data_IF_160178299224
#
_entry.id   IF_160178299224
#
_cell.length_a   1.000
_cell.length_b   1.000
_cell.length_c   1.000
_cell.angle_alpha   90.00
_cell.angle_beta   90.00
_cell.angle_gamma   90.00
#
_symmetry.space_group_name_H-M   'P 1'
#
loop_
_entity.id
_entity.type
_entity.pdbx_description
1 polymer ?
#
# COMPACT_ATOMS: atom_id res chain seq x y z
N UNK A 1 -59.83 -77.77 -66.04
CA UNK A 1 -60.38 -76.11 -65.60
C UNK A 1 -59.15 -75.20 -66.22
N UNK A 2 -60.24 -74.13 -66.64
CA UNK A 2 -58.97 -73.04 -67.28
C UNK A 2 -58.66 -71.99 -66.04
N UNK A 3 -57.65 -71.33 -66.58
CA UNK A 3 -56.81 -70.66 -65.19
C UNK A 3 -57.75 -68.93 -65.65
N UNK A 4 -58.56 -68.65 -65.51
CA UNK A 4 -58.87 -67.12 -65.19
C UNK A 4 -58.21 -65.88 -64.80
N UNK A 5 -57.95 -66.44 -63.84
CA UNK A 5 -56.55 -64.96 -63.43
C UNK A 5 -55.32 -65.51 -63.06
N UNK A 6 -54.12 -65.78 -63.29
CA UNK A 6 -52.86 -65.88 -63.06
C UNK A 6 -52.38 -65.42 -61.65
N UNK A 7 -51.93 -66.63 -60.72
CA UNK A 7 -51.56 -66.00 -59.82
C UNK A 7 -50.07 -64.67 -60.41
N UNK A 8 -50.10 -63.86 -59.00
CA UNK A 8 -49.24 -63.11 -59.35
C UNK A 8 -47.97 -63.09 -58.11
N UNK A 9 -46.90 -62.48 -57.70
CA UNK A 9 -46.52 -62.24 -56.42
C UNK A 9 -47.18 -61.34 -55.23
N UNK A 10 -48.09 -60.96 -55.96
CA UNK A 10 -48.69 -60.26 -54.65
C UNK A 10 -50.37 -60.15 -54.66
N UNK A 11 -51.21 -61.60 -55.71
CA UNK A 11 -52.13 -61.56 -55.53
C UNK A 11 -52.19 -63.11 -55.89
N UNK A 12 -53.27 -63.80 -55.67
CA UNK A 12 -53.92 -65.60 -55.50
C UNK A 12 -54.66 -65.64 -57.13
N UNK A 13 -54.27 -66.03 -58.06
CA UNK A 13 -55.02 -66.67 -59.24
C UNK A 13 -56.10 -67.46 -58.97
N UNK A 14 -56.87 -67.63 -59.75
CA UNK A 14 -58.43 -68.18 -59.90
C UNK A 14 -58.22 -69.32 -60.82
N UNK A 15 -58.54 -70.33 -60.50
CA UNK A 15 -59.00 -71.45 -62.25
C UNK A 15 -60.11 -71.61 -61.82
N UNK A 16 -60.98 -72.21 -63.00
CA UNK A 16 -62.50 -72.34 -63.09
C UNK A 16 -62.42 -73.42 -63.84
N UNK A 17 -63.37 -74.28 -63.13
CA UNK A 17 -63.49 -75.55 -63.73
C UNK A 17 -64.74 -75.90 -64.19
N UNK A 18 -65.93 -76.50 -65.06
CA UNK A 18 -66.54 -76.43 -65.77
C UNK A 18 -66.90 -77.90 -65.87
N UNK A 19 -67.92 -78.02 -64.99
CA UNK A 19 -68.47 -79.80 -65.52
C UNK A 19 -68.84 -79.99 -67.15
N UNK A 20 -68.25 -80.94 -67.26
CA UNK A 20 -68.96 -81.59 -68.63
C UNK A 20 -70.27 -82.19 -69.11
N UNK A 21 -71.13 -82.38 -67.55
CA UNK A 21 -72.14 -83.12 -68.28
C UNK A 21 -73.22 -81.93 -68.05
N UNK A 22 -73.50 -81.40 -66.68
CA UNK A 22 -74.58 -80.67 -66.06
C UNK A 22 -73.61 -79.15 -66.33
N UNK A 23 -72.54 -78.83 -66.55
CA UNK A 23 -72.57 -77.14 -66.85
C UNK A 23 -72.25 -76.27 -65.51
N UNK A 24 -72.31 -76.52 -64.61
CA UNK A 24 -71.77 -76.19 -63.07
C UNK A 24 -70.64 -75.93 -62.99
N UNK A 25 -70.00 -74.77 -62.97
CA UNK A 25 -68.44 -74.46 -62.44
C UNK A 25 -68.25 -74.31 -61.54
N UNK A 26 -67.12 -74.46 -60.87
CA UNK A 26 -66.17 -74.60 -59.59
C UNK A 26 -65.11 -73.56 -59.57
N UNK A 27 -64.77 -72.66 -59.19
CA UNK A 27 -63.43 -72.02 -58.83
C UNK A 27 -62.83 -72.46 -57.82
N UNK A 28 -61.13 -72.67 -57.88
CA UNK A 28 -60.21 -72.92 -57.14
C UNK A 28 -59.20 -71.66 -57.18
N UNK A 29 -58.57 -71.24 -56.03
CA UNK A 29 -57.50 -70.37 -55.59
C UNK A 29 -56.44 -71.04 -55.87
N UNK A 30 -55.64 -70.23 -56.82
CA UNK A 30 -54.25 -70.66 -57.11
C UNK A 30 -53.27 -69.73 -56.04
N UNK A 31 -52.06 -70.56 -55.53
CA UNK A 31 -51.77 -69.94 -54.57
C UNK A 31 -50.86 -68.64 -55.12
N UNK A 32 -50.51 -67.44 -54.55
CA UNK A 32 -49.32 -66.67 -54.70
C UNK A 32 -48.35 -67.17 -55.26
N UNK A 33 -47.49 -66.55 -56.06
CA UNK A 33 -46.14 -67.42 -56.82
C UNK A 33 -45.17 -66.81 -55.74
N UNK A 34 -44.19 -67.76 -55.33
CA UNK A 34 -43.44 -67.58 -54.21
C UNK A 34 -42.04 -67.06 -54.73
N UNK A 35 -41.88 -65.62 -54.43
CA UNK A 35 -40.90 -64.57 -54.61
C UNK A 35 -39.38 -65.24 -53.87
N UNK A 36 -38.41 -65.97 -54.92
CA UNK A 36 -37.03 -66.63 -54.26
C UNK A 36 -36.58 -65.61 -54.57
N UNK A 37 -36.46 -65.05 -55.26
CA UNK A 37 -35.42 -63.49 -55.85
C UNK A 37 -35.90 -62.47 -55.66
N UNK A 38 -35.78 -61.76 -55.00
CA UNK A 38 -35.67 -60.33 -54.59
C UNK A 38 -35.62 -59.30 -55.72
N UNK A 39 -36.16 -58.29 -55.86
CA UNK A 39 -35.65 -57.18 -56.62
C UNK A 39 -35.65 -55.72 -55.75
N UNK A 40 -34.68 -56.16 -55.16
CA UNK A 40 -35.44 -54.55 -53.85
C UNK A 40 -35.40 -53.09 -55.13
N UNK A 41 -36.00 -51.91 -54.50
CA UNK A 41 -36.18 -51.25 -55.14
C UNK A 41 -35.29 -49.96 -54.81
N UNK A 42 -34.62 -48.76 -55.01
CA UNK A 42 -33.50 -47.42 -54.93
C UNK A 42 -33.36 -47.55 -53.05
N UNK A 43 -34.47 -47.92 -52.67
CA UNK A 43 -34.79 -48.23 -50.57
C UNK A 43 -35.27 -46.53 -50.75
N UNK A 44 -35.69 -46.33 -49.68
CA UNK A 44 -36.10 -44.97 -49.21
C UNK A 44 -35.06 -44.76 -47.70
N UNK A 45 -34.89 -43.52 -47.36
CA UNK A 45 -34.24 -43.40 -45.84
C UNK A 45 -35.52 -43.32 -44.77
N UNK A 46 -35.65 -43.94 -44.08
CA UNK A 46 -37.01 -43.86 -42.90
C UNK A 46 -36.61 -43.03 -41.90
N UNK A 47 -35.25 -43.19 -41.26
CA UNK A 47 -34.28 -42.35 -40.53
C UNK A 47 -33.07 -41.79 -41.21
N UNK A 48 -32.79 -40.62 -40.80
CA UNK A 48 -31.66 -40.08 -41.67
C UNK A 48 -30.40 -40.00 -40.35
N UNK A 49 -29.24 -40.13 -40.71
CA UNK A 49 -28.07 -40.75 -39.76
C UNK A 49 -27.91 -38.94 -39.44
N UNK A 50 -27.43 -39.40 -37.84
CA UNK A 50 -27.40 -37.56 -37.27
C UNK A 50 -25.54 -38.20 -37.04
N UNK A 51 -25.20 -37.19 -36.12
CA UNK A 51 -23.57 -37.46 -35.75
C UNK A 51 -23.87 -38.03 -34.24
N UNK A 52 -24.32 -38.21 -33.71
CA UNK A 52 -24.93 -39.28 -32.86
C UNK A 52 -25.68 -40.53 -32.79
N UNK A 53 -26.38 -41.01 -33.87
CA UNK A 53 -27.21 -42.03 -34.40
C UNK A 53 -27.51 -42.36 -35.21
N UNK A 54 -26.98 -43.95 -35.83
CA UNK A 54 -27.68 -44.14 -36.82
C UNK A 54 -28.41 -44.06 -37.84
N UNK A 55 -28.46 -44.33 -38.70
CA UNK A 55 -29.85 -43.77 -39.78
C UNK A 55 -30.44 -45.81 -40.45
N UNK A 56 -31.58 -44.83 -41.04
CA UNK A 56 -32.07 -46.93 -41.53
C UNK A 56 -32.98 -46.22 -42.75
N UNK A 57 -32.24 -47.54 -43.55
CA UNK A 57 -33.07 -47.24 -44.80
C UNK A 57 -34.25 -48.27 -45.22
N UNK A 58 -35.12 -48.38 -45.38
CA UNK A 58 -36.27 -49.46 -45.91
C UNK A 58 -35.51 -49.53 -47.39
N UNK A 59 -36.12 -50.84 -48.09
CA UNK A 59 -35.88 -51.28 -49.31
C UNK A 59 -37.33 -52.46 -49.33
N UNK A 60 -37.93 -52.02 -50.30
CA UNK A 60 -39.17 -52.40 -50.93
C UNK A 60 -38.84 -53.52 -51.72
N UNK A 61 -39.12 -55.01 -51.94
CA UNK A 61 -39.03 -55.54 -53.15
C UNK A 61 -40.26 -55.50 -54.30
N UNK A 62 -39.64 -54.83 -55.41
CA UNK A 62 -40.94 -54.62 -56.57
C UNK A 62 -41.68 -55.31 -56.82
N UNK A 63 -41.57 -56.81 -57.09
CA UNK A 63 -42.12 -57.86 -57.12
C UNK A 63 -43.47 -58.08 -56.30
N UNK A 64 -42.27 -58.62 -54.95
CA UNK A 64 -44.15 -59.11 -53.87
C UNK A 64 -43.79 -58.12 -52.67
N UNK A 65 -43.49 -56.99 -52.57
CA UNK A 65 -44.04 -56.22 -51.85
C UNK A 65 -43.15 -56.57 -50.56
N UNK A 66 -42.34 -57.70 -50.20
CA UNK A 66 -41.85 -57.48 -48.86
C UNK A 66 -40.60 -56.43 -48.92
N UNK A 67 -40.15 -55.98 -47.34
CA UNK A 67 -39.21 -55.17 -46.85
C UNK A 67 -38.26 -55.50 -45.91
N UNK A 68 -37.14 -54.86 -46.49
CA UNK A 68 -35.82 -54.99 -45.84
C UNK A 68 -35.21 -53.53 -45.29
N UNK A 69 -34.68 -53.80 -44.03
CA UNK A 69 -33.88 -52.23 -43.70
C UNK A 69 -32.81 -52.53 -43.80
N UNK A 70 -31.75 -51.75 -44.07
CA UNK A 70 -30.60 -51.59 -43.62
C UNK A 70 -30.31 -50.41 -42.54
N UNK A 71 -29.03 -50.76 -41.84
CA UNK A 71 -28.25 -49.54 -41.00
C UNK A 71 -27.58 -48.22 -41.91
N UNK A 72 -27.37 -47.16 -41.65
CA UNK A 72 -26.84 -46.33 -42.94
C UNK A 72 -25.80 -45.83 -41.34
N UNK A 73 -24.92 -45.77 -41.37
CA UNK A 73 -23.83 -45.36 -40.68
C UNK A 73 -23.23 -44.11 -40.09
N UNK A 74 -23.38 -43.65 -38.39
CA UNK A 74 -23.84 -42.02 -37.70
C UNK A 74 -23.09 -41.37 -39.08
N UNK A 75 -23.33 -39.90 -38.96
CA UNK A 75 -22.17 -38.87 -39.56
C UNK A 75 -20.67 -39.32 -39.03
N UNK A 76 -19.52 -38.56 -39.73
CA UNK A 76 -18.34 -38.22 -39.35
C UNK A 76 -18.39 -36.94 -39.04
N UNK A 77 -18.38 -36.37 -37.55
CA UNK A 77 -18.23 -34.83 -37.46
C UNK A 77 -16.48 -34.65 -37.78
N UNK A 78 -16.21 -34.29 -38.89
CA UNK A 78 -14.81 -33.58 -39.38
C UNK A 78 -14.69 -32.25 -38.77
N UNK A 79 -15.59 -31.19 -38.67
CA UNK A 79 -15.70 -30.34 -38.04
C UNK A 79 -16.19 -29.75 -36.51
N UNK A 80 -15.73 -29.12 -35.97
CA UNK A 80 -16.23 -29.70 -34.48
C UNK A 80 -16.54 -28.33 -34.11
N UNK A 81 -18.29 -27.93 -33.57
CA UNK A 81 -18.78 -27.14 -33.26
C UNK A 81 -18.60 -26.74 -31.60
N UNK A 82 -17.77 -26.65 -30.56
CA UNK A 82 -17.65 -26.41 -29.66
C UNK A 82 -18.39 -25.39 -28.45
N UNK A 83 -18.87 -25.95 -27.58
CA UNK A 83 -20.13 -25.14 -26.65
C UNK A 83 -19.20 -23.89 -25.52
N UNK A 84 -19.89 -23.11 -24.92
CA UNK A 84 -18.84 -22.14 -24.64
C UNK A 84 -17.93 -22.80 -23.03
N UNK A 85 -18.12 -24.09 -22.91
CA UNK A 85 -17.19 -24.83 -22.33
C UNK A 85 -17.21 -24.69 -20.76
N UNK A 86 -17.14 -25.88 -19.63
CA UNK A 86 -17.43 -25.62 -18.69
C UNK A 86 -16.16 -25.71 -18.20
N UNK A 87 -15.88 -25.23 -16.27
CA UNK A 87 -14.66 -25.00 -15.54
C UNK A 87 -14.84 -26.58 -14.89
N UNK A 88 -14.23 -27.69 -15.17
CA UNK A 88 -13.71 -28.51 -14.37
C UNK A 88 -13.25 -28.53 -13.04
N UNK A 89 -12.04 -27.99 -13.30
CA UNK A 89 -11.04 -27.32 -12.47
C UNK A 89 -11.11 -26.23 -12.09
N UNK A 90 -11.16 -25.21 -11.44
CA UNK A 90 -11.23 -23.81 -11.12
C UNK A 90 -9.47 -23.54 -11.04
N UNK A 91 -8.51 -22.80 -11.24
CA UNK A 91 -7.23 -22.00 -11.20
C UNK A 91 -7.24 -21.75 -9.88
N UNK A 92 -5.92 -22.44 -8.82
CA UNK A 92 -5.38 -21.72 -7.85
C UNK A 92 -3.88 -20.77 -8.02
N UNK A 93 -3.49 -20.41 -6.92
CA UNK A 93 -2.15 -19.97 -6.85
C UNK A 93 -1.11 -20.87 -6.89
N UNK A 94 -1.79 -22.30 -7.26
CA UNK A 94 -0.53 -23.66 -7.33
C UNK A 94 -0.60 -24.05 -8.57
N UNK A 95 -2.01 -24.33 -8.45
CA UNK A 95 -2.33 -25.17 -9.87
C UNK A 95 -3.06 -24.37 -10.94
N UNK A 96 -2.99 -24.77 -12.26
CA UNK A 96 -3.48 -24.21 -13.53
C UNK A 96 -5.02 -25.04 -13.47
N UNK A 97 -6.08 -24.37 -13.72
CA UNK A 97 -7.25 -24.91 -13.69
C UNK A 97 -7.60 -25.79 -15.52
N UNK A 98 -8.80 -26.43 -15.56
CA UNK A 98 -9.28 -27.10 -16.82
C UNK A 98 -10.23 -26.21 -16.99
N UNK A 99 -10.88 -27.00 -18.31
CA UNK A 99 -11.66 -25.95 -18.68
C UNK A 99 -12.32 -27.12 -20.13
N UNK A 100 -13.32 -27.65 -19.98
CA UNK A 100 -13.54 -28.74 -20.85
C UNK A 100 -15.12 -28.20 -22.13
N UNK A 101 -14.54 -28.48 -22.89
CA UNK A 101 -15.63 -27.81 -23.91
C UNK A 101 -16.40 -29.94 -24.89
N UNK A 102 -17.16 -29.24 -25.25
CA UNK A 102 -18.34 -30.02 -26.06
C UNK A 102 -18.80 -29.95 -27.47
N UNK A 103 -18.26 -30.79 -28.06
CA UNK A 103 -19.04 -30.15 -29.31
C UNK A 103 -20.24 -30.67 -29.79
N UNK A 104 -21.30 -29.56 -30.02
CA UNK A 104 -22.59 -29.36 -30.07
C UNK A 104 -23.16 -30.76 -30.89
N UNK A 105 -22.61 -30.80 -32.09
CA UNK A 105 -22.87 -31.60 -33.19
C UNK A 105 -22.46 -33.62 -32.70
N UNK A 106 -21.26 -33.85 -32.50
CA UNK A 106 -21.10 -35.08 -32.17
C UNK A 106 -20.80 -35.47 -30.52
N UNK A 107 -21.09 -34.35 -29.26
CA UNK A 107 -20.98 -35.39 -28.35
C UNK A 107 -19.33 -35.39 -27.55
N UNK A 108 -18.38 -34.86 -28.47
CA UNK A 108 -16.80 -35.08 -28.45
C UNK A 108 -16.70 -34.28 -27.47
N UNK A 109 -15.68 -34.50 -26.64
CA UNK A 109 -14.90 -33.58 -25.52
C UNK A 109 -13.39 -33.27 -25.70
N UNK A 110 -13.14 -31.89 -25.66
CA UNK A 110 -11.33 -30.94 -25.10
C UNK A 110 -11.62 -30.66 -24.15
N UNK A 111 -10.41 -30.68 -23.55
CA UNK A 111 -10.32 -30.39 -21.99
C UNK A 111 -8.95 -28.57 -22.94
N UNK A 112 -9.26 -27.19 -22.38
CA UNK A 112 -7.76 -26.36 -22.08
C UNK A 112 -7.33 -26.15 -20.90
N UNK A 113 -6.43 -25.63 -20.82
CA UNK A 113 -5.82 -25.24 -19.53
C UNK A 113 -6.28 -23.60 -18.84
N UNK A 114 -6.60 -23.16 -17.89
CA UNK A 114 -6.87 -22.13 -17.19
C UNK A 114 -5.33 -22.00 -16.53
N UNK A 115 -4.69 -20.24 -16.88
CA UNK A 115 -3.83 -19.90 -16.38
C UNK A 115 -4.10 -20.36 -14.93
N UNK A 116 -2.89 -19.91 -13.62
CA UNK A 116 -2.50 -20.10 -12.71
C UNK A 116 -3.22 -18.78 -12.07
N UNK A 117 -3.89 -18.31 -10.74
CA UNK A 117 -3.68 -17.19 -10.81
C UNK A 117 -2.40 -16.52 -10.10
N UNK A 118 -2.24 -15.60 -10.14
CA UNK A 118 -1.23 -14.31 -9.79
C UNK A 118 -1.23 -13.04 -8.95
N UNK A 119 -0.52 -12.96 -8.09
CA UNK A 119 -0.68 -12.00 -7.19
C UNK A 119 -0.29 -10.75 -7.66
N UNK A 120 -0.93 -9.82 -7.70
CA UNK A 120 -0.83 -8.72 -8.15
C UNK A 120 0.71 -7.86 -7.87
N UNK A 121 1.14 -6.93 -8.91
CA UNK A 121 2.00 -6.09 -8.27
C UNK A 121 2.02 -4.91 -6.94
N UNK A 122 3.03 -4.94 -6.13
CA UNK A 122 3.06 -4.21 -5.24
C UNK A 122 4.23 -2.44 -5.57
N UNK A 123 2.92 -1.61 -5.32
CA UNK A 123 3.99 -0.73 -5.51
C UNK A 123 4.46 0.18 -4.25
N UNK A 124 5.72 0.05 -4.09
CA UNK A 124 6.44 0.64 -2.81
C UNK A 124 6.52 2.19 -2.82
N UNK A 125 6.93 2.81 -1.95
CA UNK A 125 7.00 4.47 -1.47
C UNK A 125 7.75 4.25 -0.36
N UNK A 126 8.87 5.51 -0.04
CA UNK A 126 9.39 5.40 1.34
C UNK A 126 9.55 6.72 1.49
N UNK A 127 9.36 7.09 2.91
CA UNK A 127 9.70 8.69 3.53
C UNK A 127 10.81 8.28 4.73
N UNK A 128 11.21 9.32 4.94
CA UNK A 128 11.74 9.79 6.03
C UNK A 128 10.82 10.26 7.40
N UNK A 129 11.37 9.44 8.32
CA UNK A 129 10.47 9.34 9.68
C UNK A 129 11.58 10.10 11.15
N UNK A 130 10.97 10.47 12.11
CA UNK A 130 11.93 10.81 13.02
C UNK A 130 12.88 9.59 13.61
N UNK A 131 12.19 8.81 13.67
CA UNK A 131 13.07 7.25 13.99
C UNK A 131 13.65 6.54 13.13
N UNK A 132 13.39 6.87 11.71
CA UNK A 132 13.83 5.93 10.63
C UNK A 132 13.28 5.94 9.33
N UNK A 133 13.00 5.18 8.28
CA UNK A 133 12.39 5.03 7.13
C UNK A 133 11.25 4.49 7.27
N UNK A 134 10.41 5.00 6.85
CA UNK A 134 8.38 4.51 6.69
C UNK A 134 8.30 3.94 5.39
N UNK A 135 8.16 2.53 5.15
CA UNK A 135 8.03 2.02 3.87
C UNK A 135 6.42 1.77 3.67
N UNK A 136 5.94 2.17 2.93
CA UNK A 136 4.44 2.39 2.52
C UNK A 136 4.46 1.11 1.11
N UNK A 137 3.00 0.59 1.02
CA UNK A 137 2.52 -0.16 -0.34
C UNK A 137 1.27 -0.21 -0.68
N UNK A 138 0.94 -0.62 -2.03
CA UNK A 138 -0.59 -0.83 -2.53
C UNK A 138 -0.93 -2.14 -1.46
N UNK A 139 -1.98 -2.41 -1.56
CA UNK A 139 -2.38 -3.40 -0.94
C UNK A 139 -2.70 -4.73 -2.38
N UNK A 140 -2.64 -5.72 -1.59
CA UNK A 140 -3.20 -7.15 -2.73
C UNK A 140 -4.29 -7.81 -2.33
N UNK A 141 -5.20 -7.74 -2.51
CA UNK A 141 -6.62 -8.07 -1.95
C UNK A 141 -6.28 -9.94 -1.65
N UNK A 142 -5.34 -10.41 -2.21
CA UNK A 142 -5.49 -11.43 -1.90
C UNK A 142 -4.34 -12.42 -1.51
N UNK A 143 -3.27 -11.42 -1.19
CA UNK A 143 -2.37 -11.51 -0.20
C UNK A 143 -2.75 -12.10 1.17
N UNK A 144 -1.79 -13.22 1.68
CA UNK A 144 -1.87 -13.32 2.90
C UNK A 144 -1.35 -12.17 4.08
N UNK A 145 -0.14 -11.69 3.71
CA UNK A 145 0.86 -11.02 4.05
C UNK A 145 1.67 -10.36 2.75
N UNK A 146 2.94 -9.29 3.43
CA UNK A 146 4.07 -9.19 3.05
C UNK A 146 5.32 -9.30 3.14
N UNK A 147 6.33 -9.86 2.22
CA UNK A 147 7.86 -9.64 2.81
C UNK A 147 8.33 -8.36 2.32
N UNK A 148 9.31 -7.54 3.07
CA UNK A 148 9.93 -7.07 2.80
C UNK A 148 11.50 -6.82 3.26
N UNK A 149 11.61 -6.41 1.94
CA UNK A 149 13.47 -6.81 1.76
C UNK A 149 14.32 -5.69 1.71
N UNK A 150 15.40 -5.47 2.12
CA UNK A 150 16.04 -4.37 2.52
C UNK A 150 17.62 -4.55 1.76
N UNK A 151 18.15 -3.66 0.89
CA UNK A 151 19.95 -3.37 1.14
C UNK A 151 20.26 -1.97 0.50
N UNK A 152 21.38 -1.84 1.35
CA UNK A 152 22.40 -0.72 1.72
C UNK A 152 23.28 -0.76 0.07
N UNK A 153 22.81 0.63 -0.04
CA UNK A 153 24.07 0.63 -1.66
C UNK A 153 23.87 0.01 -2.20
N UNK A 154 25.12 -1.15 -3.05
CA UNK A 154 25.19 -1.76 -4.34
C UNK A 154 25.22 -3.02 -3.45
N UNK A 155 24.64 -2.92 -2.05
CA UNK A 155 24.69 -4.88 -1.61
C UNK A 155 23.62 -5.42 -1.79
N UNK A 156 23.62 -6.65 -1.25
CA UNK A 156 22.07 -7.95 -2.21
C UNK A 156 20.94 -7.44 -0.90
N UNK A 157 19.92 -8.00 -1.57
CA UNK A 157 18.91 -8.01 -0.65
C UNK A 157 18.47 -8.92 0.58
N UNK A 158 18.53 -8.44 1.87
CA UNK A 158 18.34 -9.17 2.77
C UNK A 158 16.41 -8.65 3.64
N UNK A 159 16.10 -10.31 3.79
CA UNK A 159 14.72 -10.03 4.45
C UNK A 159 15.12 -9.48 5.73
N UNK A 160 14.01 -8.42 5.48
CA UNK A 160 14.39 -7.15 6.84
C UNK A 160 12.44 -7.51 7.98
N UNK A 161 11.54 -7.66 7.27
CA UNK A 161 10.45 -7.98 7.93
C UNK A 161 9.01 -8.91 6.66
N UNK A 162 8.87 -9.98 7.76
CA UNK A 162 7.71 -10.75 7.25
C UNK A 162 6.62 -10.48 8.14
N UNK A 163 5.27 -9.48 7.16
CA UNK A 163 4.41 -9.32 7.63
C UNK A 163 2.94 -10.33 7.56
N UNK A 164 2.40 -10.08 9.01
CA UNK A 164 1.46 -10.90 8.51
C UNK A 164 -0.31 -10.16 7.95
N UNK A 165 -1.05 -10.42 7.37
CA UNK A 165 -2.37 -9.71 6.61
C UNK A 165 -2.28 -8.59 5.80
N UNK A 166 -3.14 -8.92 4.69
CA UNK A 166 -3.43 -8.21 3.88
C UNK A 166 -3.31 -6.81 3.62
N UNK A 167 -3.79 -6.32 4.80
CA UNK A 167 -4.69 -4.93 5.49
C UNK A 167 -3.24 -3.98 5.92
N UNK A 168 -2.13 -4.84 6.54
CA UNK A 168 -0.87 -4.30 7.00
C UNK A 168 0.22 -3.47 5.96
N UNK A 169 0.09 -2.15 5.66
CA UNK A 169 0.19 -1.50 4.11
C UNK A 169 1.49 -0.40 4.84
N UNK A 170 1.78 -0.34 6.01
CA UNK A 170 3.41 0.24 6.09
C UNK A 170 4.03 -0.86 7.45
N UNK A 171 5.85 -0.14 7.52
CA UNK A 171 6.16 -0.97 8.37
C UNK A 171 7.44 0.63 8.30
N UNK A 172 7.83 0.62 9.57
CA UNK A 172 8.77 1.57 9.78
C UNK A 172 10.69 1.04 10.43
N UNK A 173 11.21 1.10 9.22
CA UNK A 173 12.63 0.70 10.11
C UNK A 173 13.25 1.55 10.36
N UNK A 174 13.81 1.00 11.60
CA UNK A 174 14.10 1.85 12.75
C UNK A 174 15.62 1.69 12.80
N UNK A 175 16.27 0.44 12.39
CA UNK A 175 18.16 0.17 12.03
C UNK A 175 17.94 0.47 10.78
N UNK A 176 18.25 2.59 10.71
CA UNK A 176 19.25 2.91 9.67
C UNK A 176 20.04 3.89 10.22
N UNK A 177 21.01 3.79 9.10
CA UNK A 177 22.23 4.99 9.29
C UNK A 177 22.16 6.17 8.70
N UNK A 178 22.07 7.64 9.71
CA UNK A 178 22.05 8.69 8.61
C UNK A 178 23.17 8.82 7.88
N UNK A 179 22.85 9.41 6.53
CA UNK A 179 23.27 9.33 5.08
C UNK A 179 23.59 8.23 4.12
N UNK A 180 23.26 6.98 4.96
CA UNK A 180 23.16 5.86 4.10
C UNK A 180 21.76 6.13 3.20
N UNK A 181 21.87 5.30 1.82
CA UNK A 181 20.84 4.82 1.01
C UNK A 181 20.41 3.44 1.17
N UNK A 182 18.97 3.25 1.31
CA UNK A 182 18.35 2.39 1.82
C UNK A 182 17.43 2.01 0.69
N UNK A 183 17.35 0.80 -0.04
CA UNK A 183 16.52 0.35 -1.26
C UNK A 183 15.47 -0.49 -0.68
N UNK A 184 14.13 -0.62 -1.06
CA UNK A 184 13.50 -1.44 0.06
C UNK A 184 12.81 -2.56 -1.46
N UNK A 185 12.28 -3.50 -0.95
CA UNK A 185 11.61 -4.22 -2.48
C UNK A 185 10.39 -4.98 -1.51
N UNK A 186 8.88 -4.70 -1.85
CA UNK A 186 7.83 -5.29 -1.21
C UNK A 186 7.20 -6.74 -1.79
N UNK A 187 6.97 -7.47 -1.33
CA UNK A 187 6.46 -8.69 -2.45
C UNK A 187 4.98 -9.11 -1.43
N UNK A 188 3.97 -9.40 -2.17
CA UNK A 188 2.88 -9.56 -1.47
C UNK A 188 3.28 -11.50 -1.67
N UNK A 189 2.53 -12.68 -0.64
CA UNK A 189 2.74 -13.70 -0.24
C UNK A 189 1.35 -14.00 -0.31
N UNK A 190 1.33 -15.29 -0.56
CA UNK A 190 0.23 -16.18 -0.16
C UNK A 190 0.03 -17.96 -0.36
N UNK A 191 0.54 -18.12 0.42
CA UNK A 191 1.04 -19.67 1.07
C UNK A 191 2.60 -19.39 0.71
N UNK A 192 3.17 -20.35 -0.20
CA UNK A 192 4.25 -20.36 -1.22
C UNK A 192 4.74 -19.15 -2.10
N UNK A 193 3.54 -18.86 -2.71
CA UNK A 193 3.34 -18.12 -3.91
C UNK A 193 4.07 -16.66 -3.40
N UNK A 194 4.86 -16.03 -4.24
CA UNK A 194 5.44 -14.73 -3.87
C UNK A 194 5.14 -13.75 -5.39
N UNK A 195 3.98 -12.97 -5.09
CA UNK A 195 3.77 -11.89 -6.57
C UNK A 195 5.28 -11.03 -6.69
N UNK A 196 4.81 -10.40 -7.58
CA UNK A 196 6.01 -9.43 -7.95
C UNK A 196 5.72 -7.85 -7.45
N UNK A 197 6.71 -7.25 -6.69
CA UNK A 197 7.15 -5.86 -6.10
C UNK A 197 7.82 -5.11 -7.23
N UNK A 198 7.70 -3.82 -6.49
CA UNK A 198 8.84 -2.16 -6.96
C UNK A 198 9.46 -2.50 -5.66
N UNK A 199 10.74 -1.43 -6.40
CA UNK A 199 11.52 -1.01 -5.42
C UNK A 199 11.49 0.50 -5.03
N UNK A 200 11.67 0.86 -4.13
CA UNK A 200 11.92 2.47 -3.61
C UNK A 200 13.08 2.59 -3.28
N UNK A 201 13.84 3.29 -2.97
CA UNK A 201 15.00 4.10 -2.47
C UNK A 201 14.89 5.23 -1.66
N UNK A 202 15.59 5.39 -0.26
CA UNK A 202 15.66 6.61 0.35
C UNK A 202 16.66 6.90 1.01
N UNK A 203 17.55 7.82 0.69
CA UNK A 203 18.62 8.17 1.69
C UNK A 203 17.79 8.13 3.11
N UNK A 204 18.25 8.08 4.48
CA UNK A 204 17.96 8.02 5.71
C UNK A 204 18.85 9.93 6.06
N UNK A 205 17.81 10.43 6.74
CA UNK A 205 18.48 11.85 7.30
C UNK A 205 18.31 11.91 8.46
N UNK A 206 18.81 11.89 9.31
CA UNK A 206 18.64 11.95 11.18
C UNK A 206 18.03 13.08 11.52
N UNK A 207 17.51 12.99 12.85
CA UNK A 207 16.93 14.35 13.30
C UNK A 207 17.75 15.38 14.14
N UNK A 208 18.00 16.65 13.48
CA UNK A 208 18.14 17.72 13.96
C UNK A 208 17.66 18.07 15.19
N UNK A 209 18.23 18.29 16.91
CA UNK A 209 17.00 18.84 18.08
C UNK A 209 17.90 19.78 17.96
N UNK A 210 16.66 21.47 18.31
CA UNK A 210 17.10 22.19 18.21
C UNK A 210 17.01 22.94 20.04
N UNK A 211 18.33 23.45 20.17
CA UNK A 211 17.89 24.38 21.74
C UNK A 211 17.90 25.93 21.32
N UNK A 212 17.22 26.71 22.38
CA UNK A 212 17.15 28.04 22.27
C UNK A 212 17.50 28.73 23.75
N UNK A 213 18.21 29.38 23.86
CA UNK A 213 18.64 30.93 24.76
C UNK A 213 18.66 32.14 24.47
N UNK A 214 18.35 32.84 25.47
CA UNK A 214 18.17 34.46 25.13
C UNK A 214 19.85 35.04 25.24
N UNK A 215 20.12 35.58 24.20
CA UNK A 215 21.45 35.96 24.16
C UNK A 215 21.07 37.73 24.18
N UNK A 216 22.04 38.81 24.63
CA UNK A 216 21.75 40.12 24.68
C UNK A 216 21.59 40.52 23.59
N UNK A 217 21.74 40.09 22.50
CA UNK A 217 21.17 41.06 21.28
C UNK A 217 19.74 39.68 20.38
N UNK A 218 19.82 38.65 20.43
CA UNK A 218 19.03 37.80 20.01
C UNK A 218 18.38 36.85 20.72
N UNK A 219 17.98 35.51 19.63
CA UNK A 219 18.17 34.04 20.68
C UNK A 219 18.80 33.09 19.77
N UNK A 220 19.90 32.65 20.61
CA UNK A 220 21.05 31.40 19.92
C UNK A 220 20.07 30.62 20.06
N UNK A 221 20.33 29.97 18.81
CA UNK A 221 19.80 28.17 18.62
C UNK A 221 21.46 27.61 18.60
N UNK A 222 21.24 26.28 18.93
CA UNK A 222 22.19 25.49 19.25
C UNK A 222 21.19 24.14 18.14
N UNK A 223 22.16 22.93 17.74
CA UNK A 223 21.43 21.51 17.56
C UNK A 223 22.86 20.73 17.36
N UNK A 224 22.45 19.61 17.16
CA UNK A 224 23.05 18.69 17.43
C UNK A 224 23.77 18.15 15.85
N UNK A 225 25.11 17.45 15.65
CA UNK A 225 25.22 17.45 14.21
C UNK A 225 24.91 15.71 14.08
N UNK A 226 24.12 15.99 12.46
CA UNK A 226 23.34 14.84 12.24
C UNK A 226 24.40 14.01 11.11
N UNK A 227 24.61 12.73 11.07
CA UNK A 227 25.52 12.18 10.32
C UNK A 227 24.91 12.14 8.89
N UNK A 228 25.91 12.52 7.77
CA UNK A 228 25.87 12.59 6.65
C UNK A 228 25.33 13.78 6.25
N UNK A 229 24.55 14.51 7.24
CA UNK A 229 23.95 16.32 6.83
C UNK A 229 25.34 17.35 5.96
N UNK A 230 24.82 17.75 5.00
CA UNK A 230 25.62 18.31 4.38
C UNK A 230 25.35 19.66 4.36
N UNK A 231 24.13 20.15 4.78
CA UNK A 231 23.20 21.61 5.45
C UNK A 231 22.18 21.14 6.10
N UNK A 232 22.29 22.62 7.09
CA UNK A 232 20.56 22.68 7.71
C UNK A 232 20.20 23.88 7.26
N UNK A 233 18.50 23.62 7.22
CA UNK A 233 18.33 24.83 6.55
C UNK A 233 17.13 25.66 8.16
N UNK A 234 17.57 26.60 8.57
CA UNK A 234 16.86 27.07 10.07
C UNK A 234 15.82 27.97 9.67
N UNK A 235 14.39 27.22 10.14
CA UNK A 235 13.32 28.28 9.90
C UNK A 235 12.26 28.60 11.30
N UNK A 236 12.33 29.59 11.45
CA UNK A 236 11.64 30.29 12.24
C UNK A 236 10.03 30.74 11.98
N UNK A 237 8.79 30.57 13.19
CA UNK A 237 7.49 31.01 13.28
C UNK A 237 6.96 31.53 14.60
N UNK A 238 6.21 32.93 14.42
CA UNK A 238 5.94 33.36 15.34
C UNK A 238 4.32 32.95 16.02
N UNK A 239 4.56 32.68 17.41
CA UNK A 239 3.42 31.96 17.74
C UNK A 239 2.73 30.65 17.02
N UNK A 240 1.67 30.46 16.24
CA UNK A 240 0.86 29.44 15.95
C UNK A 240 1.07 29.77 14.06
N UNK A 241 1.71 30.76 13.77
CA UNK A 241 1.90 31.08 12.24
C UNK A 241 2.59 30.42 11.23
N UNK A 242 3.10 30.26 10.17
CA UNK A 242 3.52 29.74 9.58
C UNK A 242 5.55 29.67 9.54
N UNK A 243 6.21 28.41 9.36
CA UNK A 243 7.42 28.52 9.54
C UNK A 243 7.75 28.83 8.18
N UNK A 244 8.79 30.23 8.36
CA UNK A 244 9.96 30.91 7.17
C UNK A 244 11.07 30.06 7.51
N UNK A 245 11.95 29.99 6.38
CA UNK A 245 13.75 29.89 6.26
C UNK A 245 13.96 30.96 6.50
N UNK A 246 15.00 31.10 7.52
CA UNK A 246 15.73 32.65 7.55
C UNK A 246 17.41 32.34 7.66
N UNK A 247 17.87 30.95 7.45
CA UNK A 247 18.93 31.07 7.26
C UNK A 247 19.03 29.32 6.43
N UNK A 248 20.61 29.18 5.38
CA UNK A 248 20.70 27.76 5.43
C UNK A 248 22.42 28.10 6.31
N UNK A 249 23.00 26.61 6.82
CA UNK A 249 24.03 26.82 7.66
C UNK A 249 24.82 25.36 7.06
N UNK A 250 26.05 25.86 6.78
CA UNK A 250 27.30 24.72 6.29
C UNK A 250 27.06 23.29 7.47
N UNK A 251 27.22 22.10 7.11
CA UNK A 251 27.68 20.87 7.57
C UNK A 251 28.51 21.09 8.95
N UNK A 252 28.88 22.24 9.06
CA UNK A 252 30.52 22.36 10.26
C UNK A 252 29.37 23.59 11.36
N UNK A 253 28.61 24.30 10.71
CA UNK A 253 27.59 25.28 11.60
C UNK A 253 26.71 24.64 12.56
N UNK A 254 26.86 24.57 13.79
CA UNK A 254 25.66 23.92 14.59
C UNK A 254 25.12 25.09 15.89
N UNK A 255 25.01 26.19 15.71
CA UNK A 255 24.61 27.87 16.14
C UNK A 255 24.54 28.66 14.95
N UNK A 256 23.47 29.72 15.58
CA UNK A 256 22.74 30.77 14.95
C UNK A 256 22.37 31.42 15.50
N UNK A 257 22.57 32.88 15.98
CA UNK A 257 22.11 33.86 16.68
C UNK A 257 21.04 34.50 15.54
N UNK A 258 19.76 34.97 16.12
CA UNK A 258 18.59 35.36 14.99
C UNK A 258 18.76 37.03 16.01
N UNK A 259 19.33 37.81 15.30
CA UNK A 259 18.81 38.93 16.04
C UNK A 259 17.32 39.73 15.65
N UNK A 260 16.98 39.12 14.27
CA UNK A 260 15.43 39.66 14.00
C UNK A 260 14.72 39.55 15.05
N UNK A 261 14.37 39.64 16.22
CA UNK A 261 13.88 39.11 17.42
C UNK A 261 13.08 40.15 18.36
N UNK A 262 11.97 40.62 18.42
CA UNK A 262 10.86 41.47 19.34
C UNK A 262 10.88 40.93 20.84
N UNK A 263 10.95 41.82 21.79
CA UNK A 263 11.36 41.44 23.10
C UNK A 263 9.45 41.14 23.52
N UNK A 264 9.47 40.23 24.22
CA UNK A 264 8.25 39.97 24.36
C UNK A 264 7.06 39.13 23.80
N UNK A 265 8.23 38.55 22.77
CA UNK A 265 7.18 37.84 21.72
C UNK A 265 7.91 36.02 21.52
N UNK A 266 6.77 35.27 21.04
CA UNK A 266 7.03 33.62 21.12
C UNK A 266 7.58 33.27 19.94
N UNK A 267 8.79 32.52 19.92
CA UNK A 267 9.39 31.97 18.16
C UNK A 267 9.31 30.76 18.44
N UNK A 268 9.09 29.91 17.51
CA UNK A 268 9.40 28.78 17.32
C UNK A 268 10.42 28.22 16.27
N UNK A 269 11.31 27.40 16.40
CA UNK A 269 12.62 27.49 15.59
C UNK A 269 12.67 26.09 14.92
N UNK A 270 13.19 25.36 13.99
CA UNK A 270 12.97 24.25 13.57
C UNK A 270 14.73 23.81 13.20
N UNK A 271 15.39 23.32 13.23
CA UNK A 271 16.52 23.01 11.94
C UNK A 271 16.44 21.95 11.78
N UNK A 272 16.29 21.08 9.86
CA UNK A 272 16.47 20.56 8.92
C UNK A 272 17.80 20.58 8.42
N UNK A 273 18.14 19.25 8.86
CA UNK A 273 19.53 18.60 8.06
C UNK A 273 18.91 18.07 6.86
N UNK A 274 19.68 18.24 5.86
CA UNK A 274 19.75 18.16 4.58
C UNK A 274 20.91 17.13 3.83
N UNK A 275 20.78 16.06 2.87
CA UNK A 275 21.54 15.65 2.50
C UNK A 275 21.05 15.38 0.82
N UNK A 276 22.11 16.20 -0.29
CA UNK A 276 21.26 16.77 -0.90
C UNK A 276 19.78 17.33 -1.54
N UNK A 277 18.70 16.96 -1.47
CA UNK A 277 17.17 17.36 -1.98
C UNK A 277 16.79 16.85 -0.72
N UNK A 278 17.06 15.61 -0.26
CA UNK A 278 16.15 14.89 1.01
C UNK A 278 16.52 15.42 1.98
N UNK A 279 15.79 15.88 3.00
CA UNK A 279 15.53 16.33 4.69
C UNK A 279 15.06 15.56 5.22
N UNK A 280 15.65 15.91 6.54
CA UNK A 280 15.69 14.94 7.92
C UNK A 280 14.62 15.58 8.15
N UNK A 281 14.38 15.15 9.83
CA UNK A 281 13.29 15.59 10.60
C UNK A 281 13.88 16.67 11.65
N UNK A 282 13.28 17.08 12.08
CA UNK A 282 13.21 18.02 13.59
C UNK A 282 13.17 17.94 14.88
N UNK A 283 13.59 18.45 15.98
CA UNK A 283 12.64 18.78 17.12
C UNK A 283 12.67 20.22 17.42
N UNK A 284 11.57 20.75 17.28
CA UNK A 284 11.35 22.25 16.90
C UNK A 284 11.93 22.85 18.70
N UNK A 285 12.23 24.09 19.40
CA UNK A 285 12.37 24.49 20.61
C UNK A 285 11.66 25.93 20.14
N UNK A 286 10.81 26.19 21.07
CA UNK A 286 10.20 27.61 21.47
C UNK A 286 10.84 27.91 22.32
N UNK A 287 10.82 29.69 22.24
CA UNK A 287 10.79 30.35 23.36
C UNK A 287 10.84 31.57 23.02
N UNK A 288 10.75 31.87 24.52
CA UNK A 288 10.41 33.79 24.23
C UNK A 288 11.44 34.49 24.20
N UNK A 289 11.64 35.50 22.78
CA UNK A 289 12.47 36.78 23.35
C UNK A 289 12.56 37.81 24.22
N UNK A 290 13.62 37.32 25.82
CA UNK A 290 13.30 38.44 26.74
C UNK A 290 15.10 39.05 26.92
N UNK A 291 15.15 40.14 26.36
CA UNK A 291 15.99 40.89 26.49
C UNK A 291 16.93 41.17 28.03
N UNK A 292 18.12 41.56 28.56
CA UNK A 292 18.55 41.57 29.66
C UNK A 292 18.08 42.73 30.06
N UNK A 293 18.04 42.73 31.35
CA UNK A 293 17.64 44.08 32.03
C UNK A 293 18.55 44.72 32.66
N UNK A 294 18.27 46.39 32.53
CA UNK A 294 19.42 46.91 33.07
C UNK A 294 19.34 46.98 34.55
N UNK A 295 20.38 46.46 35.24
CA UNK A 295 20.50 46.69 36.55
C UNK A 295 21.38 47.76 37.32
N UNK A 296 21.21 48.31 38.34
CA UNK A 296 21.63 49.61 38.92
C UNK A 296 21.43 48.75 40.40
N UNK A 297 22.77 49.56 41.07
CA UNK A 297 22.88 49.22 42.67
C UNK A 297 23.18 50.67 43.55
N UNK A 298 22.64 50.66 44.69
CA UNK A 298 23.09 51.83 45.31
C UNK A 298 23.11 51.67 47.24
N UNK A 299 23.86 51.83 47.53
CA UNK A 299 24.34 51.77 49.08
C UNK A 299 22.95 52.53 50.34
N UNK A 300 21.55 51.75 51.02
CA UNK A 300 21.25 52.04 51.47
C UNK A 300 21.55 51.76 52.92
N UNK A 301 20.27 52.32 54.05
CA UNK A 301 20.78 52.62 55.02
C UNK A 301 20.99 51.04 56.03
N UNK A 302 20.31 50.34 55.25
CA UNK A 302 19.49 48.18 56.33
C UNK A 302 19.90 47.65 54.71
N UNK A 303 20.85 47.84 53.78
CA UNK A 303 21.17 46.87 53.25
C UNK A 303 21.59 47.50 51.83
N UNK A 304 21.36 47.32 50.69
CA UNK A 304 22.08 47.64 49.29
C UNK A 304 20.54 46.92 48.38
N UNK A 305 20.35 47.84 48.15
CA UNK A 305 19.15 48.39 46.93
C UNK A 305 19.40 48.06 45.31
N UNK A 306 18.80 46.88 45.24
CA UNK A 306 19.06 46.75 43.56
C UNK A 306 17.84 47.15 42.72
N UNK A 307 17.92 47.97 41.63
CA UNK A 307 16.79 48.17 40.49
C UNK A 307 17.14 48.23 39.42
N UNK A 308 16.03 47.49 38.70
CA UNK A 308 16.04 47.52 36.96
C UNK A 308 14.85 47.80 36.49
N UNK A 309 15.30 47.82 34.80
CA UNK A 309 14.26 48.08 34.21
C UNK A 309 13.54 47.18 33.88
N UNK A 310 12.15 47.96 33.86
CA UNK A 310 11.13 46.64 32.99
C UNK A 310 11.66 46.26 31.84
N UNK A 311 11.31 44.72 31.35
CA UNK A 311 11.58 43.97 30.57
C UNK A 311 10.39 43.44 29.44
N UNK A 312 10.10 44.20 28.67
CA UNK A 312 8.73 43.42 27.91
C UNK A 312 8.89 41.63 28.17
N UNK A 313 7.46 40.87 28.08
CA UNK A 313 7.21 40.22 28.22
C UNK A 313 7.43 39.33 29.64
N UNK A 314 8.70 40.00 30.43
CA UNK A 314 9.01 38.76 31.61
C UNK A 314 7.54 39.31 32.86
N UNK A 315 7.46 38.34 33.69
CA UNK A 315 6.21 38.24 34.30
C UNK A 315 6.85 38.07 35.78
N UNK A 316 8.37 37.81 35.97
CA UNK A 316 9.15 37.77 37.18
C UNK A 316 10.76 37.84 36.76
N UNK A 317 11.16 38.39 38.45
CA UNK A 317 12.54 38.21 38.07
C UNK A 317 13.51 37.85 39.33
N UNK A 318 14.80 37.38 38.55
CA UNK A 318 16.02 36.77 39.95
C UNK A 318 16.88 37.57 39.69
N UNK A 319 17.58 38.04 41.16
CA UNK A 319 18.50 38.57 41.53
C UNK A 319 19.42 37.49 42.04
N UNK A 320 20.61 37.95 41.63
CA UNK A 320 21.92 37.04 41.57
C UNK A 320 22.81 37.98 42.53
N UNK A 321 23.88 37.63 43.70
CA UNK A 321 24.76 37.97 44.26
C UNK A 321 26.09 37.51 44.74
N UNK A 322 27.20 38.16 44.83
CA UNK A 322 28.39 37.49 44.95
C UNK A 322 29.20 38.70 45.42
N UNK A 323 30.41 38.17 46.41
CA UNK A 323 31.45 38.76 47.02
C UNK A 323 32.76 39.15 46.19
N UNK A 324 33.74 39.34 46.38
CA UNK A 324 34.59 39.78 45.51
C UNK A 324 35.57 37.87 45.98
N UNK A 325 35.82 37.35 44.54
CA UNK A 325 36.31 36.09 44.87
C UNK A 325 35.40 34.87 44.81
N UNK A 326 34.22 35.28 44.96
CA UNK A 326 32.92 34.12 45.37
C UNK A 326 32.07 34.10 44.14
N UNK A 327 31.51 32.78 43.70
CA UNK A 327 30.70 32.42 42.98
C UNK A 327 29.22 32.96 43.17
N UNK A 328 28.03 33.57 42.02
CA UNK A 328 26.94 34.30 41.96
C UNK A 328 25.86 32.86 42.79
N UNK A 329 25.12 33.17 43.73
CA UNK A 329 23.96 32.62 44.04
C UNK A 329 22.42 33.70 44.07
N UNK A 330 21.74 32.61 43.69
CA UNK A 330 20.07 33.47 43.71
C UNK A 330 20.25 33.85 44.86
N UNK A 331 19.64 34.97 45.06
CA UNK A 331 19.17 35.89 45.98
C UNK A 331 18.14 35.80 46.28
N UNK A 332 17.35 36.47 45.65
CA UNK A 332 15.81 36.75 45.44
C UNK A 332 14.88 35.95 44.78
N UNK A 333 14.52 35.28 44.58
CA UNK A 333 12.69 35.39 43.72
C UNK A 333 12.11 36.41 43.41
N UNK A 334 11.49 37.55 42.61
CA UNK A 334 10.60 38.39 43.29
C UNK A 334 9.55 37.94 41.72
N UNK A 335 8.02 37.52 42.29
CA UNK A 335 6.94 37.66 41.27
C UNK A 335 6.61 39.58 40.92
N UNK A 336 5.81 39.63 40.06
CA UNK A 336 5.24 40.58 39.13
C UNK A 336 6.04 41.43 38.07
N UNK A 337 5.48 41.34 36.84
CA UNK A 337 6.13 41.95 35.82
C UNK A 337 6.35 43.58 36.25
N UNK A 338 6.23 44.20 37.18
CA UNK A 338 6.52 45.75 37.70
C UNK A 338 7.41 45.67 38.81
N UNK A 339 7.39 44.68 39.11
CA UNK A 339 8.38 44.37 40.81
C UNK A 339 9.65 44.92 40.27
N UNK A 340 10.67 46.23 40.09
CA UNK A 340 11.77 46.58 39.49
C UNK A 340 12.66 47.34 40.63
N UNK A 341 12.61 46.36 41.47
CA UNK A 341 13.39 46.71 42.98
C UNK A 341 13.49 45.71 44.23
N UNK A 342 14.50 45.74 45.16
CA UNK A 342 14.92 44.90 46.19
C UNK A 342 15.90 45.33 46.58
N UNK A 343 15.51 45.62 48.08
CA UNK A 343 17.03 45.64 48.98
C UNK A 343 17.09 44.35 49.65
N UNK A 344 18.53 43.47 49.58
CA UNK A 344 18.97 42.98 49.79
C UNK A 344 19.71 43.47 51.80
N UNK A 345 19.35 42.87 52.58
CA UNK A 345 19.13 43.03 53.76
C UNK A 345 20.47 42.41 54.57
N UNK A 346 20.67 41.24 53.63
CA UNK A 346 21.70 39.92 54.06
C UNK A 346 23.07 40.72 53.75
N UNK A 347 23.66 41.74 54.06
CA UNK A 347 24.83 42.38 53.54
C UNK A 347 25.28 43.37 54.71
N UNK A 348 27.04 43.31 54.71
CA UNK A 348 27.54 43.66 55.68
C UNK A 348 28.49 44.87 55.34
N UNK A 349 28.28 45.62 56.11
CA UNK A 349 29.16 47.34 56.12
C UNK A 349 30.68 46.80 55.91
N UNK A 350 30.83 48.04 54.72
CA UNK A 350 32.50 47.67 54.54
C UNK A 350 32.59 47.06 53.06
N UNK A 351 31.97 45.59 53.32
CA UNK A 351 32.12 44.75 52.31
C UNK A 351 31.52 44.90 51.07
N UNK A 352 31.90 44.63 49.63
CA UNK A 352 31.73 44.78 48.26
C UNK A 352 30.99 43.90 47.59
N UNK A 353 29.76 43.72 46.91
CA UNK A 353 28.81 43.16 46.75
C UNK A 353 28.26 43.28 45.33
N UNK A 354 28.55 41.99 44.16
CA UNK A 354 28.39 42.04 42.84
C UNK A 354 26.47 41.68 42.49
N UNK A 355 26.32 42.36 41.75
CA UNK A 355 24.50 41.78 41.73
C UNK A 355 24.62 41.87 39.83
N UNK A 356 23.65 40.62 39.73
CA UNK A 356 23.09 40.93 38.63
C UNK A 356 21.56 40.14 38.33
N UNK A 357 20.41 40.77 37.20
CA UNK A 357 19.26 40.69 37.37
C UNK A 357 19.02 39.55 36.22
N UNK A 358 17.99 38.38 36.29
CA UNK A 358 17.70 38.02 34.84
C UNK A 358 15.76 38.46 35.02
N UNK A 359 15.33 38.70 33.81
CA UNK A 359 14.22 38.48 33.77
C UNK A 359 13.58 37.07 33.26
N UNK A 360 12.23 36.62 33.75
CA UNK A 360 11.77 35.19 33.41
C UNK A 360 10.19 35.53 32.79
N UNK A 361 9.58 34.34 32.46
CA UNK A 361 8.19 34.47 32.00
C UNK A 361 8.24 32.19 31.79
N UNK A 362 7.82 32.31 33.16
CA UNK A 362 8.02 31.04 33.32
C UNK A 362 9.45 30.04 33.34
N UNK A 363 9.73 29.47 32.73
CA UNK A 363 10.72 28.39 32.74
C UNK A 363 11.89 29.34 31.81
N UNK A 364 11.44 29.94 30.86
CA UNK A 364 12.21 31.31 29.94
C UNK A 364 12.58 32.06 30.47
N UNK A 365 13.99 32.57 30.35
CA UNK A 365 14.80 33.45 30.92
C UNK A 365 15.96 34.04 30.46
N UNK A 366 16.40 35.48 30.65
CA UNK A 366 16.86 36.42 29.80
C UNK A 366 18.27 36.26 29.86
N UNK A 367 19.51 36.39 28.66
CA UNK A 367 20.68 36.85 29.37
C UNK A 367 21.00 37.70 30.79
N UNK A 368 21.68 37.19 31.64
CA UNK A 368 22.02 38.06 33.07
C UNK A 368 22.42 40.06 32.29
N UNK A 369 21.81 40.41 33.62
CA UNK A 369 22.19 42.17 33.43
C UNK A 369 23.97 42.25 33.16
N UNK A 370 24.31 43.03 32.62
CA UNK A 370 25.71 43.39 33.30
C UNK A 370 25.89 43.48 34.74
N UNK A 371 26.83 43.03 35.19
CA UNK A 371 27.29 42.59 36.40
C UNK A 371 27.18 43.95 37.60
N UNK A 372 26.82 44.90 38.34
CA UNK A 372 27.38 46.11 39.02
C UNK A 372 27.31 45.60 40.64
N UNK A 373 27.99 46.94 40.57
CA UNK A 373 29.10 46.25 42.24
C UNK A 373 28.37 47.84 43.18
N UNK A 374 28.99 47.48 44.35
CA UNK A 374 28.51 48.44 44.96
C UNK A 374 29.58 48.65 46.61
N UNK A 375 30.20 49.06 47.65
CA UNK A 375 30.38 48.92 48.44
C UNK A 375 29.53 49.46 49.46
N UNK A 376 28.74 48.59 50.78
CA UNK A 376 27.97 48.75 51.43
C UNK A 376 28.88 49.68 52.61
#
# INVERSE_FOLDING_TARGET
>A
GKVVTAPTYKTEGTKKYTCKNCGTTKTETIAKLVCTSHVWDSGKVVTAPTYKTEGTKKYTCTNCGETKTETIAMLVCTSHVWDSGVVTKAPTYTSAGTKEYTCVNCGTTKTSSIAMLKLSKVTVKTAVSSTGIKISWTSEKNASGYYIYRKSGKGQYALLKKVTGANTLAFNDTKVTSGVIYTYKVQAYKGTVVGAGTEASRCFVGTAKAKTANESTGIKLSWNKVGGARSYKIYKRIGTGKYTCIKTASSTTFTYLDKAVKAGTIYTYAVKPYIGRTAGTYVASKYVCLRPVTAKVSAARNGVTVRWAKTAGATSYRVYRKTAGGKYALVKKIGGANALSWTDTNTAKGKTYYYYVRAFKGNYYSAASKAVNVKR
#
